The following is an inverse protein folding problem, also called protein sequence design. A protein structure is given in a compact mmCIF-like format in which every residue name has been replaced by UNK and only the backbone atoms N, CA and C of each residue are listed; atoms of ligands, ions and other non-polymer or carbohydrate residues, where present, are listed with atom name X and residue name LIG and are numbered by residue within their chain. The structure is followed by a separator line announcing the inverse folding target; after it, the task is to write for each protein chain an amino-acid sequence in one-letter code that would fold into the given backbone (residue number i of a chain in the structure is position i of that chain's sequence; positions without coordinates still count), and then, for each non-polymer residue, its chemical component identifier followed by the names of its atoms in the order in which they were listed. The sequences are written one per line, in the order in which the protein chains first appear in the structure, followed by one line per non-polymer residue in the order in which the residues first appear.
data_IF_084269634625
#
_entry.id   IF_084269634625
#
_cell.length_a   1.000
_cell.length_b   1.000
_cell.length_c   1.000
_cell.angle_alpha   90.00
_cell.angle_beta   90.00
_cell.angle_gamma   90.00
#
_symmetry.space_group_name_H-M   'P 1'
#
loop_
_entity.id
_entity.type
_entity.pdbx_description
1 polymer ?
#
# COMPACT_ATOMS: atom_id res chain seq x y z
N UNK A 1 38.43 -22.94 34.72
CA UNK A 1 37.59 -21.34 35.32
C UNK A 1 36.04 -20.90 34.56
N UNK A 2 36.17 -21.27 33.42
CA UNK A 2 35.13 -20.95 32.09
C UNK A 2 33.87 -22.35 32.38
N UNK A 3 34.13 -23.11 32.70
CA UNK A 3 33.35 -24.73 32.50
C UNK A 3 32.51 -24.48 34.33
N UNK A 4 33.33 -24.06 35.38
CA UNK A 4 32.78 -23.70 36.79
C UNK A 4 31.87 -22.58 36.61
N UNK A 5 32.38 -21.03 35.82
CA UNK A 5 31.38 -20.26 35.78
C UNK A 5 30.04 -20.89 35.15
N UNK A 6 29.99 -21.50 34.16
CA UNK A 6 28.72 -22.10 33.04
C UNK A 6 28.02 -23.16 34.26
N UNK A 7 28.96 -23.85 35.22
CA UNK A 7 27.37 -24.52 36.16
C UNK A 7 27.18 -23.73 37.48
N UNK A 8 27.67 -22.64 38.04
CA UNK A 8 27.33 -21.59 38.77
C UNK A 8 25.78 -20.36 38.13
N UNK A 9 26.01 -20.34 36.87
CA UNK A 9 24.99 -20.07 36.04
C UNK A 9 23.90 -20.50 36.14
N UNK A 10 22.47 -19.52 35.69
CA UNK A 10 21.09 -20.08 35.68
C UNK A 10 20.34 -19.38 35.45
N UNK A 11 19.04 -19.31 35.48
CA UNK A 11 18.13 -18.09 35.41
C UNK A 11 17.25 -18.05 36.92
N UNK A 12 16.98 -17.08 37.78
CA UNK A 12 16.22 -17.15 39.18
C UNK A 12 15.18 -17.92 39.09
N UNK A 13 14.65 -18.85 39.43
CA UNK A 13 13.29 -19.31 39.13
C UNK A 13 12.07 -18.60 39.93
N UNK A 14 10.59 -19.02 39.74
CA UNK A 14 9.79 -18.41 40.23
C UNK A 14 9.40 -17.57 41.75
N UNK A 15 10.52 -18.07 42.43
CA UNK A 15 10.53 -17.75 44.00
C UNK A 15 11.45 -17.04 43.99
N UNK A 16 12.39 -16.50 43.18
CA UNK A 16 13.41 -15.39 43.26
C UNK A 16 14.65 -15.66 43.52
N UNK A 17 14.61 -17.14 44.33
CA UNK A 17 16.15 -18.02 44.76
C UNK A 17 16.35 -19.12 43.42
N UNK A 18 17.99 -19.12 43.66
CA UNK A 18 18.75 -20.53 42.69
C UNK A 18 18.27 -21.78 43.27
N UNK A 19 17.37 -22.49 42.90
CA UNK A 19 17.64 -24.10 42.92
C UNK A 19 18.14 -24.03 42.15
N UNK A 20 18.23 -25.81 42.45
CA UNK A 20 19.42 -26.62 41.15
C UNK A 20 18.82 -26.92 40.29
N UNK A 21 17.40 -27.15 40.18
CA UNK A 21 17.03 -27.00 38.55
C UNK A 21 16.94 -25.54 37.92
N UNK A 22 17.21 -24.84 38.51
CA UNK A 22 17.38 -23.37 38.14
C UNK A 22 19.30 -22.84 37.47
N UNK A 23 19.64 -23.81 37.80
CA UNK A 23 21.42 -23.76 36.96
C UNK A 23 21.59 -25.05 35.75
N UNK A 24 22.88 -24.16 34.55
CA UNK A 24 22.82 -25.59 33.94
C UNK A 24 23.70 -26.61 34.76
N UNK A 25 23.75 -27.79 34.62
CA UNK A 25 24.28 -28.63 35.32
C UNK A 25 25.32 -29.40 34.08
N UNK A 26 25.94 -30.31 34.33
CA UNK A 26 27.52 -30.43 33.82
C UNK A 26 27.83 -32.01 34.64
N UNK A 27 27.79 -32.77 33.88
CA UNK A 27 28.60 -34.14 34.18
C UNK A 27 30.07 -33.93 34.15
N UNK A 28 30.45 -33.95 35.28
CA UNK A 28 31.65 -33.77 36.36
C UNK A 28 32.86 -34.49 35.76
N UNK A 29 31.91 -36.01 35.51
CA UNK A 29 32.94 -37.50 35.13
C UNK A 29 33.20 -37.40 33.84
N UNK A 30 32.44 -36.98 32.69
CA UNK A 30 32.80 -36.46 31.62
C UNK A 30 34.00 -35.65 31.32
N UNK A 31 33.83 -34.34 32.03
CA UNK A 31 34.85 -33.67 31.93
C UNK A 31 35.94 -33.84 32.71
N UNK A 32 36.09 -34.31 33.70
CA UNK A 32 37.22 -34.77 34.50
C UNK A 32 38.04 -35.90 33.70
N UNK A 33 37.52 -36.56 33.36
CA UNK A 33 38.31 -38.06 33.00
C UNK A 33 38.62 -38.27 31.22
N UNK A 34 37.37 -37.29 30.56
CA UNK A 34 37.43 -37.25 28.94
C UNK A 34 37.53 -35.84 28.30
N UNK A 35 37.57 -35.10 29.17
CA UNK A 35 37.87 -33.44 28.32
C UNK A 35 36.42 -32.94 27.57
N UNK A 36 35.52 -33.68 28.14
CA UNK A 36 34.20 -33.45 27.29
C UNK A 36 33.43 -32.69 27.90
N UNK A 37 32.75 -31.41 27.76
CA UNK A 37 31.85 -30.91 28.15
C UNK A 37 30.19 -31.32 28.19
N UNK A 38 29.62 -32.19 28.69
CA UNK A 38 28.19 -32.28 28.72
C UNK A 38 27.18 -32.02 29.51
N UNK A 39 26.26 -31.08 28.63
CA UNK A 39 25.35 -30.34 30.19
C UNK A 39 24.34 -31.41 29.96
N UNK A 40 23.96 -31.35 31.36
CA UNK A 40 22.81 -32.51 32.12
C UNK A 40 21.94 -31.91 32.36
N UNK A 41 21.64 -30.55 32.58
CA UNK A 41 20.41 -30.07 32.36
C UNK A 41 20.43 -28.46 32.28
N UNK A 42 19.81 -28.46 31.23
CA UNK A 42 19.76 -26.62 30.77
C UNK A 42 18.64 -25.85 30.97
N UNK A 43 18.84 -24.93 31.19
CA UNK A 43 17.96 -23.86 31.38
C UNK A 43 18.16 -22.81 30.40
N UNK A 44 16.95 -22.72 29.92
CA UNK A 44 16.47 -21.78 29.27
C UNK A 44 17.66 -21.46 27.78
N UNK A 45 17.49 -22.65 27.04
CA UNK A 45 17.37 -22.48 25.56
C UNK A 45 16.71 -24.09 24.55
N UNK A 46 15.21 -23.75 24.83
CA UNK A 46 14.45 -23.90 24.27
C UNK A 46 13.39 -23.07 23.37
N UNK A 47 13.75 -22.21 23.49
CA UNK A 47 13.29 -21.06 22.44
C UNK A 47 13.84 -20.44 21.32
N UNK A 48 13.66 -21.28 20.53
CA UNK A 48 13.81 -20.48 18.64
C UNK A 48 12.62 -19.47 19.16
N UNK A 49 13.15 -18.09 18.65
CA UNK A 49 11.97 -17.11 18.74
C UNK A 49 10.86 -17.30 18.27
N UNK A 50 9.62 -18.03 18.64
CA UNK A 50 8.20 -18.19 17.59
C UNK A 50 7.99 -16.68 17.80
N UNK A 51 7.26 -16.14 16.54
CA UNK A 51 6.59 -15.29 16.88
C UNK A 51 5.15 -15.36 17.28
N UNK A 52 4.57 -14.30 18.32
CA UNK A 52 3.76 -14.55 18.99
C UNK A 52 2.58 -14.69 17.81
N UNK A 53 1.21 -15.55 18.04
CA UNK A 53 0.06 -15.70 17.31
C UNK A 53 -0.22 -14.40 16.72
N UNK A 54 -0.38 -13.49 17.56
CA UNK A 54 -0.45 -11.98 16.82
C UNK A 54 0.25 -11.25 16.33
N UNK A 55 1.71 -11.75 16.07
CA UNK A 55 2.94 -10.93 14.91
C UNK A 55 2.75 -12.22 13.78
N UNK A 56 2.34 -13.08 14.15
CA UNK A 56 2.27 -14.06 12.95
C UNK A 56 0.86 -13.84 12.04
N UNK A 57 -0.09 -13.01 12.64
CA UNK A 57 -1.07 -12.82 12.25
C UNK A 57 -0.86 -11.16 11.43
N UNK A 58 0.03 -10.50 11.78
CA UNK A 58 -0.09 -9.38 11.03
C UNK A 58 0.95 -9.82 9.78
N UNK A 59 1.94 -10.33 10.11
CA UNK A 59 2.35 -10.63 8.66
C UNK A 59 1.87 -11.55 7.91
N UNK A 60 1.18 -11.98 8.36
CA UNK A 60 0.50 -12.82 7.34
C UNK A 60 -0.74 -12.22 6.87
N UNK A 61 -1.77 -11.17 7.42
CA UNK A 61 -2.43 -10.30 6.73
C UNK A 61 -2.07 -9.29 5.48
N UNK A 62 -0.28 -8.63 6.47
CA UNK A 62 0.46 -8.29 5.24
C UNK A 62 0.54 -8.87 3.47
N UNK A 63 0.87 -10.14 4.01
CA UNK A 63 1.47 -11.25 2.37
C UNK A 63 0.08 -11.67 2.32
N UNK A 64 -0.98 -11.19 2.44
CA UNK A 64 -2.63 -11.89 2.22
C UNK A 64 -2.90 -10.27 1.15
N UNK A 65 -2.42 -9.07 1.82
CA UNK A 65 -2.97 -8.34 0.77
C UNK A 65 -1.64 -7.87 0.24
N UNK A 66 -0.72 -8.40 -0.18
CA UNK A 66 0.33 -8.16 -1.11
C UNK A 66 0.19 -9.15 -2.53
N UNK A 67 -0.40 -10.59 -1.81
CA UNK A 67 -0.54 -11.40 -2.89
C UNK A 67 -2.18 -10.70 -3.77
N UNK A 68 -2.62 -10.02 -2.70
CA UNK A 68 -3.70 -9.57 -3.88
C UNK A 68 -3.20 -8.74 -5.21
N UNK A 69 -2.01 -7.89 -4.62
CA UNK A 69 -1.69 -7.04 -5.41
C UNK A 69 -1.37 -7.66 -7.19
N UNK A 70 -1.54 -7.32 -8.38
CA UNK A 70 -0.93 -7.84 -9.06
C UNK A 70 0.70 -7.89 -9.83
N UNK A 71 1.08 -7.19 -9.19
CA UNK A 71 2.35 -7.49 -9.38
C UNK A 71 3.35 -8.06 -9.03
N UNK A 72 2.59 -8.99 -8.06
CA UNK A 72 3.19 -9.80 -7.63
C UNK A 72 3.49 -11.21 -8.21
N UNK A 73 4.49 -11.25 -8.84
CA UNK A 73 4.08 -12.59 -9.85
C UNK A 73 4.67 -13.82 -9.17
N UNK A 74 4.85 -14.12 -8.12
CA UNK A 74 5.26 -15.59 -7.16
C UNK A 74 4.67 -15.71 -6.51
N UNK A 75 2.84 -15.66 -6.26
CA UNK A 75 1.87 -16.15 -5.14
C UNK A 75 2.21 -17.45 -4.52
N UNK A 76 3.00 -18.34 -5.16
CA UNK A 76 4.02 -19.89 -4.62
C UNK A 76 5.01 -19.27 -3.23
N UNK A 77 5.65 -18.57 -3.72
CA UNK A 77 6.40 -18.15 -2.30
C UNK A 77 5.90 -17.60 -1.46
N UNK A 78 4.77 -16.51 -1.58
CA UNK A 78 4.18 -16.22 -0.68
C UNK A 78 3.24 -16.94 0.26
N UNK A 79 2.14 -18.18 -0.69
CA UNK A 79 1.68 -18.96 0.15
C UNK A 79 2.28 -20.14 0.99
N UNK A 80 3.70 -20.52 0.24
CA UNK A 80 4.68 -21.26 1.54
C UNK A 80 5.06 -20.34 2.68
N UNK A 81 5.20 -18.52 2.31
CA UNK A 81 6.11 -18.23 3.54
C UNK A 81 4.40 -17.93 4.86
N UNK A 82 3.75 -17.58 4.14
CA UNK A 82 1.95 -17.55 5.42
C UNK A 82 2.42 -19.14 5.72
N UNK A 83 2.55 -20.21 5.22
CA UNK A 83 2.48 -21.42 5.77
C UNK A 83 3.45 -21.72 6.84
N UNK A 84 4.56 -21.28 6.36
CA UNK A 84 5.94 -21.31 7.24
C UNK A 84 5.64 -20.56 8.73
N UNK A 85 4.67 -19.10 8.42
CA UNK A 85 4.72 -18.14 9.51
C UNK A 85 3.66 -18.81 10.18
N UNK A 86 2.61 -19.52 9.63
CA UNK A 86 1.42 -20.22 10.61
C UNK A 86 1.67 -21.26 11.37
N UNK A 87 2.86 -22.12 10.66
CA UNK A 87 3.34 -23.48 11.39
C UNK A 87 4.46 -23.21 12.71
N UNK A 88 5.01 -21.56 12.05
CA UNK A 88 6.28 -21.32 13.53
C UNK A 88 5.26 -19.97 14.43
N UNK A 89 4.74 -19.92 14.22
CA UNK A 89 3.48 -19.19 15.42
C UNK A 89 3.42 -19.76 16.87
N UNK A 90 3.82 -19.22 18.14
CA UNK A 90 3.56 -19.70 19.30
C UNK A 90 1.84 -20.90 19.72
N UNK A 91 0.82 -19.79 18.89
CA UNK A 91 -0.30 -20.53 19.05
C UNK A 91 -0.87 -20.61 17.24
N UNK A 92 -2.02 -20.87 16.77
CA UNK A 92 -2.83 -20.77 15.69
C UNK A 92 -3.30 -19.21 15.26
N UNK A 93 -2.73 -18.66 14.13
CA UNK A 93 -2.96 -17.30 14.34
C UNK A 93 -4.58 -17.14 13.53
N UNK A 94 -4.76 -16.13 14.25
CA UNK A 94 -6.36 -15.80 14.11
C UNK A 94 -6.04 -15.80 12.07
N UNK A 95 -7.44 -16.06 11.53
CA UNK A 95 -7.83 -15.89 10.31
C UNK A 95 -8.16 -14.42 10.01
N UNK A 96 -7.54 -13.43 9.59
CA UNK A 96 -7.94 -11.95 8.81
C UNK A 96 -8.26 -12.25 7.36
N UNK A 97 -9.48 -12.21 7.05
CA UNK A 97 -9.73 -12.24 5.70
C UNK A 97 -9.38 -11.03 5.17
N UNK A 98 -8.42 -10.85 4.27
CA UNK A 98 -8.13 -9.45 3.30
C UNK A 98 -9.13 -9.75 2.59
N UNK A 99 -10.51 -9.41 2.29
CA UNK A 99 -11.39 -9.15 1.41
C UNK A 99 -11.12 -8.51 0.54
N UNK A 100 -10.62 -9.19 -0.51
CA UNK A 100 -10.41 -8.13 -2.15
C UNK A 100 -12.07 -7.64 -2.75
N UNK A 101 -12.12 -6.52 -2.24
CA UNK A 101 -14.00 -6.15 -2.68
C UNK A 101 -13.99 -6.53 -4.11
N UNK A 102 -15.40 -6.57 -4.49
CA UNK A 102 -15.70 -6.42 -6.05
C UNK A 102 -15.04 -5.64 -6.60
N UNK A 103 -14.23 -4.67 -6.38
CA UNK A 103 -13.62 -3.95 -7.32
C UNK A 103 -12.29 -4.23 -7.91
N UNK A 104 -12.00 -5.37 -6.82
CA UNK A 104 -10.35 -5.85 -6.86
C UNK A 104 -10.30 -7.22 -8.18
N UNK A 105 -11.59 -7.39 -8.20
CA UNK A 105 -11.92 -8.15 -9.37
C UNK A 105 -11.96 -8.23 -11.17
N UNK A 106 -12.80 -6.31 -10.54
CA UNK A 106 -13.26 -5.95 -11.77
C UNK A 106 -11.38 -5.27 -12.60
N UNK A 107 -10.75 -5.08 -11.39
CA UNK A 107 -9.20 -4.07 -11.69
C UNK A 107 -8.45 -5.86 -12.00
N UNK A 108 -8.53 -6.39 -11.59
CA UNK A 108 -7.59 -8.00 -12.60
C UNK A 108 -8.06 -8.24 -13.37
N UNK A 109 -9.20 -8.18 -13.87
CA UNK A 109 -9.88 -8.39 -15.24
C UNK A 109 -9.09 -7.67 -16.02
N UNK A 110 -9.51 -6.04 -16.16
CA UNK A 110 -8.97 -4.66 -16.61
C UNK A 110 -7.32 -5.07 -16.57
N UNK A 111 -6.77 -5.65 -15.46
CA UNK A 111 -5.05 -5.46 -15.52
C UNK A 111 -4.38 -6.82 -16.51
N UNK A 112 -5.12 -7.74 -16.52
CA UNK A 112 -5.31 -8.65 -17.47
C UNK A 112 -5.24 -8.41 -18.69
N UNK A 113 -6.83 -7.86 -19.11
CA UNK A 113 -6.69 -6.90 -20.81
C UNK A 113 -5.25 -6.41 -20.71
N UNK A 114 -5.31 -5.28 -20.17
CA UNK A 114 -3.82 -4.51 -20.28
C UNK A 114 -2.44 -5.03 -20.84
N UNK A 115 -1.96 -6.17 -19.99
CA UNK A 115 -0.99 -6.92 -20.51
C UNK A 115 -1.26 -8.20 -21.80
N UNK A 116 -2.78 -8.43 -21.69
CA UNK A 116 -2.72 -9.29 -22.93
C UNK A 116 -2.85 -8.60 -24.32
N UNK A 117 -3.19 -7.03 -24.38
CA UNK A 117 -3.09 -6.46 -25.23
C UNK A 117 -1.47 -6.08 -25.75
N UNK A 118 -0.89 -5.78 -24.62
CA UNK A 118 0.50 -5.16 -24.98
C UNK A 118 1.54 -6.32 -24.99
N UNK A 119 1.24 -8.12 -24.53
CA UNK A 119 1.86 -9.03 -25.21
C UNK A 119 1.70 -9.62 -26.86
N UNK A 120 0.22 -8.88 -27.08
CA UNK A 120 -0.73 -9.47 -28.73
C UNK A 120 0.21 -8.30 -29.46
N UNK A 121 0.43 -6.93 -28.71
CA UNK A 121 1.02 -5.85 -29.73
C UNK A 121 -0.30 -5.12 -30.12
N UNK A 122 -1.54 -5.48 -29.53
CA UNK A 122 -2.79 -4.63 -30.41
C UNK A 122 -3.59 -3.34 -29.17
N UNK A 123 -4.27 -2.44 -29.56
CA UNK A 123 -4.62 -1.35 -29.02
C UNK A 123 -5.85 -1.73 -28.38
N UNK A 124 -6.19 -1.46 -26.99
CA UNK A 124 -7.13 -1.15 -25.94
C UNK A 124 -8.16 -0.16 -26.78
N UNK A 125 -9.55 -0.61 -26.62
CA UNK A 125 -10.22 0.35 -26.77
C UNK A 125 -11.26 0.17 -25.55
N UNK A 126 -11.80 1.50 -24.64
CA UNK A 126 -12.16 1.17 -23.04
C UNK A 126 -13.49 2.77 -23.53
N UNK A 127 -14.47 2.39 -22.44
CA UNK A 127 -15.25 3.25 -21.97
C UNK A 127 -14.49 4.26 -20.96
N UNK A 128 -14.34 5.31 -20.61
CA UNK A 128 -13.91 6.27 -19.66
C UNK A 128 -14.92 7.47 -19.27
N UNK A 129 -14.61 7.06 -18.03
CA UNK A 129 -15.52 8.19 -17.23
C UNK A 129 -14.41 9.37 -16.90
N UNK A 130 -15.06 10.12 -17.49
CA UNK A 130 -14.10 11.37 -17.27
C UNK A 130 -14.32 12.11 -16.05
N UNK A 131 -13.67 12.93 -15.65
CA UNK A 131 -13.99 14.30 -14.28
C UNK A 131 -14.81 14.68 -14.31
N UNK A 132 -15.71 15.09 -15.35
CA UNK A 132 -16.80 15.93 -15.69
C UNK A 132 -18.18 15.07 -15.44
N UNK A 133 -17.84 13.51 -15.42
CA UNK A 133 -19.06 12.75 -15.39
C UNK A 133 -19.45 12.36 -16.70
N UNK A 134 -18.96 12.70 -17.77
CA UNK A 134 -19.20 12.21 -19.15
C UNK A 134 -17.77 11.17 -19.35
N UNK A 135 -18.67 9.98 -20.10
CA UNK A 135 -18.39 8.66 -20.53
C UNK A 135 -18.00 9.03 -21.82
N UNK A 136 -16.61 8.78 -21.97
CA UNK A 136 -16.19 8.94 -23.71
C UNK A 136 -15.35 7.73 -23.82
N UNK A 137 -15.56 7.11 -25.31
CA UNK A 137 -14.58 5.65 -25.83
C UNK A 137 -13.63 6.20 -26.27
N UNK A 138 -12.45 5.57 -25.82
CA UNK A 138 -10.92 5.92 -26.35
C UNK A 138 -10.18 4.71 -26.66
N UNK A 139 -9.32 5.20 -27.86
CA UNK A 139 -8.77 3.73 -28.14
C UNK A 139 -7.09 4.40 -27.40
N UNK A 140 -6.76 3.69 -26.79
CA UNK A 140 -5.16 3.60 -25.96
C UNK A 140 -4.24 2.76 -26.46
N UNK A 141 -3.10 3.18 -26.64
CA UNK A 141 -1.66 2.11 -26.45
C UNK A 141 -0.81 2.53 -25.39
N UNK A 142 -1.03 0.97 -24.56
CA UNK A 142 -0.63 1.01 -23.43
C UNK A 142 0.52 1.37 -23.21
N UNK A 143 1.03 1.69 -22.13
CA UNK A 143 2.54 2.43 -22.45
C UNK A 143 3.10 1.89 -20.47
N UNK A 144 2.65 2.19 -19.31
CA UNK A 144 3.06 1.77 -18.65
C UNK A 144 1.65 1.34 -17.58
N UNK A 145 1.60 0.77 -16.70
CA UNK A 145 0.69 0.47 -15.38
C UNK A 145 1.55 0.74 -14.06
N UNK A 146 0.99 1.71 -13.58
CA UNK A 146 1.41 2.21 -12.05
C UNK A 146 0.45 1.84 -11.01
N UNK A 147 0.87 1.91 -9.88
CA UNK A 147 0.07 2.59 -8.29
C UNK A 147 0.25 3.34 -7.85
N UNK A 148 -0.61 4.39 -7.29
CA UNK A 148 -0.15 5.44 -6.46
C UNK A 148 -1.65 5.67 -5.57
N UNK A 149 -1.29 6.03 -4.46
CA UNK A 149 -2.55 6.41 -3.73
C UNK A 149 -3.28 5.45 -3.63
N UNK A 150 -3.29 4.04 -3.22
CA UNK A 150 -4.30 3.04 -3.48
C UNK A 150 -5.07 2.60 -4.94
N UNK A 151 -4.86 3.44 -5.70
CA UNK A 151 -5.47 3.65 -7.24
C UNK A 151 -4.37 2.49 -8.19
N UNK A 152 -5.03 1.93 -9.15
CA UNK A 152 -3.92 1.80 -10.55
C UNK A 152 -4.53 2.75 -11.42
N UNK A 153 -3.26 3.33 -12.23
CA UNK A 153 -3.32 3.96 -13.49
C UNK A 153 -2.65 3.50 -14.71
N UNK A 154 -3.28 3.37 -15.84
CA UNK A 154 -2.63 3.08 -16.73
C UNK A 154 -1.84 4.17 -17.45
N UNK A 155 -0.66 4.49 -17.64
CA UNK A 155 -0.29 5.84 -18.80
C UNK A 155 -0.52 5.02 -20.31
N UNK A 156 -1.23 5.69 -21.05
CA UNK A 156 -1.25 5.62 -22.61
C UNK A 156 -1.14 6.93 -23.56
N UNK A 157 -0.72 6.14 -24.69
CA UNK A 157 -1.11 7.25 -25.49
C UNK A 157 -2.53 6.99 -26.35
N UNK A 158 -3.30 8.36 -26.27
CA UNK A 158 -4.80 8.52 -26.46
C UNK A 158 -4.77 9.18 -27.90
N UNK A 159 -5.61 8.17 -28.41
CA UNK A 159 -5.52 8.32 -29.81
C UNK A 159 -6.01 9.58 -30.26
N UNK A 160 -7.19 9.61 -29.65
CA UNK A 160 -8.33 10.80 -29.52
C UNK A 160 -8.22 11.98 -29.20
N UNK A 161 -6.90 12.04 -28.14
CA UNK A 161 -5.70 13.32 -27.93
C UNK A 161 -4.77 13.80 -28.13
N UNK A 162 -4.29 12.63 -29.06
CA UNK A 162 -3.03 12.29 -29.75
C UNK A 162 -1.98 12.69 -28.95
N UNK A 163 -1.93 12.46 -27.30
CA UNK A 163 -0.99 12.89 -26.50
C UNK A 163 -1.05 11.52 -25.35
N UNK A 164 -0.35 11.81 -24.29
CA UNK A 164 0.28 10.64 -23.45
C UNK A 164 -0.83 10.95 -22.77
N UNK A 165 -2.02 10.39 -21.52
CA UNK A 165 -2.93 10.51 -20.84
C UNK A 165 -2.48 9.42 -19.92
N UNK A 166 -3.41 9.66 -18.75
CA UNK A 166 -2.99 8.91 -17.32
C UNK A 166 -4.72 8.50 -17.17
N UNK A 167 -5.05 7.03 -16.80
CA UNK A 167 -6.51 6.67 -17.26
C UNK A 167 -6.39 5.64 -15.54
N UNK A 168 -7.64 6.14 -14.76
CA UNK A 168 -7.73 5.48 -13.50
C UNK A 168 -8.51 4.39 -13.95
N UNK A 169 -8.43 3.05 -13.61
CA UNK A 169 -8.62 1.56 -14.02
C UNK A 169 -9.84 1.52 -13.35
N UNK A 170 -10.27 2.25 -12.46
CA UNK A 170 -11.98 1.98 -11.81
C UNK A 170 -12.67 2.76 -12.53
N UNK A 171 -11.98 3.68 -13.73
CA UNK A 171 -13.08 4.57 -14.13
C UNK A 171 -13.01 4.10 -15.53
N UNK A 172 -12.41 2.92 -15.78
CA UNK A 172 -12.65 1.90 -17.31
C UNK A 172 -13.72 1.01 -16.86
N UNK A 173 -13.66 1.33 -17.99
CA UNK A 173 -15.66 0.10 -18.65
C UNK A 173 -15.45 -0.35 -19.84
N UNK A 174 -15.95 -1.76 -20.23
CA UNK A 174 -16.22 -2.01 -21.82
C UNK A 174 -14.93 -2.12 -22.32
N UNK A 175 -14.10 -2.48 -22.07
CA UNK A 175 -12.62 -2.69 -22.21
C UNK A 175 -12.56 -3.74 -22.97
N UNK A 176 -12.03 -3.72 -24.33
CA UNK A 176 -11.71 -4.47 -25.49
C UNK A 176 -10.12 -4.54 -26.11
N UNK A 177 -9.89 -5.59 -26.38
CA UNK A 177 -8.38 -5.35 -27.46
C UNK A 177 -9.07 -5.26 -28.66
N UNK A 178 -8.30 -4.68 -29.67
CA UNK A 178 -9.05 -3.99 -30.52
C UNK A 178 -8.04 -5.41 -32.01
N UNK A 179 -8.40 -4.67 -33.34
CA UNK A 179 -7.48 -5.55 -34.04
C UNK A 179 -6.59 -4.52 -34.77
N UNK A 180 -6.44 -3.43 -34.30
CA UNK A 180 -5.38 -2.42 -34.24
C UNK A 180 -4.00 -2.67 -33.78
N UNK A 181 -3.02 -2.48 -34.41
CA UNK A 181 -1.71 -2.40 -33.66
C UNK A 181 -1.42 -1.30 -32.70
N UNK A 182 -0.50 -2.07 -31.50
CA UNK A 182 -0.16 -0.13 -31.14
C UNK A 182 1.20 0.35 -31.82
N UNK A 183 0.89 1.77 -32.09
CA UNK A 183 1.30 2.42 -32.94
C UNK A 183 2.91 2.99 -31.96
N UNK A 184 2.49 3.43 -30.84
CA UNK A 184 3.40 4.25 -29.51
C UNK A 184 3.57 3.70 -28.52
N UNK A 185 4.85 2.80 -28.52
CA UNK A 185 5.66 2.64 -27.63
C UNK A 185 6.13 2.61 -26.46
N UNK A 186 6.52 2.49 -25.23
CA UNK A 186 6.79 2.88 -24.18
C UNK A 186 8.05 3.64 -24.13
N UNK A 187 8.79 3.17 -24.91
CA UNK A 187 10.61 3.53 -26.29
C UNK A 187 10.33 4.76 -26.51
N UNK A 188 9.26 5.01 -27.14
CA UNK A 188 8.83 6.20 -28.57
C UNK A 188 8.50 7.11 -27.49
N UNK A 189 8.12 6.94 -26.33
CA UNK A 189 7.25 8.12 -25.62
C UNK A 189 7.27 8.56 -24.87
N UNK A 190 8.45 9.90 -24.23
CA UNK A 190 8.68 10.65 -23.25
C UNK A 190 7.48 10.27 -21.99
N UNK A 191 7.75 9.57 -21.06
CA UNK A 191 6.32 9.69 -20.24
C UNK A 191 7.31 10.28 -19.31
N UNK A 192 6.61 11.85 -18.34
CA UNK A 192 7.03 12.14 -17.05
C UNK A 192 7.21 11.34 -16.02
N UNK A 193 7.95 11.40 -14.85
CA UNK A 193 8.40 10.62 -14.06
C UNK A 193 7.53 10.98 -13.14
N UNK A 194 6.32 12.30 -12.85
CA UNK A 194 4.83 11.81 -12.00
C UNK A 194 4.24 11.60 -13.02
N UNK A 195 3.09 10.75 -11.90
CA UNK A 195 1.65 10.43 -12.78
C UNK A 195 0.64 11.53 -12.73
N UNK A 196 1.04 12.76 -12.30
CA UNK A 196 0.74 14.10 -12.73
C UNK A 196 1.02 14.97 -12.37
N UNK A 197 1.36 15.70 -13.59
CA UNK A 197 1.68 16.62 -14.41
C UNK A 197 1.03 18.16 -14.21
N UNK A 198 1.24 18.99 -13.10
CA UNK A 198 0.23 20.45 -12.98
C UNK A 198 -0.03 20.83 -14.51
N UNK A 199 -1.35 20.88 -14.98
CA UNK A 199 -1.56 21.38 -16.26
C UNK A 199 -1.95 22.77 -15.51
N UNK A 200 -1.69 23.96 -16.77
CA UNK A 200 -2.11 25.15 -16.78
C UNK A 200 -3.96 25.51 -16.62
N UNK A 201 -4.44 24.03 -17.18
CA UNK A 201 -5.79 23.98 -16.88
C UNK A 201 -6.48 23.28 -15.44
N UNK A 202 -5.55 23.13 -14.59
CA UNK A 202 -6.03 22.61 -13.32
C UNK A 202 -6.99 23.72 -12.35
N UNK A 203 -7.54 23.15 -11.60
CA UNK A 203 -8.39 23.88 -11.09
C UNK A 203 -7.43 24.29 -9.66
N UNK A 204 -7.25 25.61 -9.52
CA UNK A 204 -6.32 26.17 -8.34
C UNK A 204 -7.46 26.70 -7.02
N UNK A 205 -7.63 26.03 -5.82
CA UNK A 205 -7.97 25.61 -4.70
C UNK A 205 -7.15 26.33 -3.69
N UNK A 206 -7.87 26.57 -2.68
CA UNK A 206 -7.16 27.39 -1.54
C UNK A 206 -7.90 26.57 -0.44
N UNK A 207 -6.74 25.82 0.42
CA UNK A 207 -7.18 25.13 1.24
C UNK A 207 -6.39 25.41 2.94
N UNK A 208 -6.89 25.75 3.67
CA UNK A 208 -6.74 25.39 5.12
C UNK A 208 -6.46 23.90 5.79
N UNK A 209 -4.95 23.87 6.55
CA UNK A 209 -4.69 22.66 7.09
C UNK A 209 -4.35 22.66 8.27
N UNK A 210 -4.44 21.98 8.71
CA UNK A 210 -3.06 21.85 9.93
C UNK A 210 -2.16 21.30 9.79
N UNK A 211 -1.33 22.50 10.45
CA UNK A 211 0.57 22.63 10.36
C UNK A 211 0.76 21.25 9.82
N UNK A 212 0.47 20.22 11.08
CA UNK A 212 1.14 18.64 10.76
C UNK A 212 0.53 17.56 9.88
N UNK A 213 -0.28 18.26 8.73
CA UNK A 213 -0.85 17.25 7.63
C UNK A 213 -0.50 18.01 6.66
N UNK A 214 0.47 19.05 6.43
CA UNK A 214 1.08 19.46 5.35
C UNK A 214 2.13 18.37 4.46
N UNK A 215 2.77 17.19 4.98
CA UNK A 215 3.24 16.78 4.22
C UNK A 215 2.55 15.83 3.51
N UNK A 216 1.36 15.48 4.01
CA UNK A 216 0.25 14.73 3.15
C UNK A 216 -0.53 15.35 2.09
N UNK A 217 -0.25 16.78 2.13
CA UNK A 217 -0.89 17.29 0.56
C UNK A 217 0.33 17.82 -0.35
N UNK A 218 1.53 17.55 -0.20
CA UNK A 218 2.81 18.15 -0.69
C UNK A 218 2.99 17.96 -2.07
N UNK A 219 2.59 16.84 -2.77
CA UNK A 219 2.67 16.93 -3.82
C UNK A 219 1.41 17.35 -4.55
N UNK A 220 0.43 18.57 -3.78
CA UNK A 220 -0.62 18.41 -5.04
C UNK A 220 -0.33 20.35 -4.42
N UNK A 221 0.69 20.33 -3.95
CA UNK A 221 1.04 21.76 -3.37
C UNK A 221 1.97 22.40 -4.92
N UNK A 222 1.42 23.13 -5.94
CA UNK A 222 2.55 23.71 -7.14
C UNK A 222 3.99 24.48 -6.67
N UNK A 223 5.07 24.52 -7.49
CA UNK A 223 6.01 25.15 -7.20
C UNK A 223 5.57 26.45 -6.59
N UNK A 224 5.91 27.24 -5.75
CA UNK A 224 6.29 28.42 -5.43
C UNK A 224 4.72 28.96 -4.94
N UNK A 225 3.73 27.87 -4.51
CA UNK A 225 2.47 28.45 -3.98
C UNK A 225 3.34 29.35 -2.64
N UNK A 226 2.45 30.11 -2.70
CA UNK A 226 2.51 31.03 -0.82
C UNK A 226 1.81 30.50 -0.01
N UNK A 227 2.23 29.95 1.03
CA UNK A 227 1.56 29.34 2.26
C UNK A 227 1.85 30.58 3.16
N UNK A 228 0.57 30.70 4.15
CA UNK A 228 0.54 31.59 5.35
C UNK A 228 0.29 30.84 6.41
N UNK A 229 1.25 30.59 7.68
CA UNK A 229 0.82 30.28 8.52
C UNK A 229 -0.30 31.17 9.75
N UNK A 230 -1.35 30.50 10.52
CA UNK A 230 -2.22 31.35 11.13
C UNK A 230 -2.66 30.53 12.48
N UNK A 231 -2.44 30.55 13.62
CA UNK A 231 -2.40 29.71 15.08
C UNK A 231 -2.95 28.24 14.42
N UNK A 232 -1.41 27.42 13.84
CA UNK A 232 -1.12 26.26 13.73
C UNK A 232 -2.13 25.88 12.95
N UNK A 233 -2.49 26.41 11.66
CA UNK A 233 -3.08 26.33 10.47
C UNK A 233 -2.47 26.92 9.30
N UNK A 234 -2.17 26.03 8.28
CA UNK A 234 -1.80 26.75 7.01
C UNK A 234 -2.82 26.97 5.82
N UNK A 235 -2.85 27.76 5.58
CA UNK A 235 -3.45 28.54 4.11
C UNK A 235 -2.47 28.24 3.21
N UNK A 236 -2.67 27.23 1.74
CA UNK A 236 -1.73 27.05 0.84
C UNK A 236 -2.57 27.13 -0.11
N UNK A 237 -2.34 26.92 -1.10
CA UNK A 237 -3.20 26.49 -2.31
C UNK A 237 -2.84 25.43 -3.00
N UNK A 238 -3.58 24.55 -3.73
CA UNK A 238 -3.37 23.13 -4.45
C UNK A 238 -4.04 23.44 -5.68
N UNK A 239 -3.14 22.56 -6.60
CA UNK A 239 -3.55 22.39 -8.05
C UNK A 239 -4.33 21.09 -8.13
N UNK A 240 -5.16 20.90 -8.12
CA UNK A 240 -6.49 19.42 -8.58
C UNK A 240 -6.95 19.51 -10.11
N UNK A 241 -6.50 18.87 -10.58
CA UNK A 241 -7.14 18.66 -12.17
C UNK A 241 -8.76 18.27 -11.93
N UNK A 242 -9.65 18.35 -10.82
CA UNK A 242 -10.93 18.02 -11.40
C UNK A 242 -11.34 18.08 -9.66
N UNK A 243 -12.52 18.65 -9.51
CA UNK A 243 -13.46 18.68 -8.08
C UNK A 243 -13.56 17.10 -7.53
N UNK A 244 -13.19 16.16 -8.21
CA UNK A 244 -13.51 15.00 -7.66
C UNK A 244 -12.67 14.77 -6.59
N UNK A 245 -11.15 14.41 -7.18
CA UNK A 245 -9.96 14.46 -7.29
C UNK A 245 -10.12 14.94 -5.16
N UNK A 246 -10.42 16.23 -5.35
CA UNK A 246 -10.30 17.12 -4.09
C UNK A 246 -11.09 17.07 -3.00
N UNK A 247 -12.32 15.94 -3.01
CA UNK A 247 -13.39 15.41 -2.11
C UNK A 247 -12.73 14.21 -1.73
N UNK A 248 -11.82 13.67 -2.53
CA UNK A 248 -11.09 12.17 -1.44
C UNK A 248 -10.11 12.50 -1.15
N UNK A 249 -9.17 13.48 -1.11
CA UNK A 249 -8.00 13.82 -0.69
C UNK A 249 -9.09 14.71 0.73
N UNK A 250 -9.82 15.47 0.77
CA UNK A 250 -10.27 16.01 1.76
C UNK A 250 -10.65 15.08 2.68
N UNK A 251 -11.78 14.00 2.26
CA UNK A 251 -12.36 12.81 3.03
C UNK A 251 -11.47 12.28 3.91
N UNK A 252 -10.34 12.12 3.28
CA UNK A 252 -9.21 11.46 4.08
C UNK A 252 -8.52 12.09 5.12
N UNK A 253 -9.23 13.47 5.10
CA UNK A 253 -8.42 14.16 6.49
C UNK A 253 -9.48 15.30 7.36
N UNK A 254 -10.33 14.60 7.52
CA UNK A 254 -11.81 15.03 8.29
C UNK A 254 -11.60 15.89 9.31
N UNK A 255 -11.58 17.30 9.82
CA UNK A 255 -11.46 18.12 10.59
C UNK A 255 -10.14 18.74 10.43
N UNK A 256 -9.01 18.29 9.59
CA UNK A 256 -8.01 18.02 9.36
C UNK A 256 -7.35 19.52 8.19
N UNK A 257 -8.31 19.61 7.22
CA UNK A 257 -8.36 20.35 6.23
C UNK A 257 -9.82 20.72 5.97
N UNK A 258 -9.66 22.30 5.19
CA UNK A 258 -11.19 22.91 4.85
C UNK A 258 -10.94 23.71 3.72
N UNK A 259 -11.67 23.07 2.66
CA UNK A 259 -11.43 24.27 1.26
C UNK A 259 -11.80 25.75 1.79
N UNK A 260 -11.21 26.23 1.37
CA UNK A 260 -11.80 28.05 1.61
C UNK A 260 -12.65 28.99 0.03
N UNK A 261 -11.35 28.40 -0.88
CA UNK A 261 -11.95 29.23 -2.42
C UNK A 261 -11.45 27.71 -3.16
N UNK A 262 -12.16 27.64 -4.39
CA UNK A 262 -12.98 28.89 -4.86
C UNK A 262 -14.62 28.08 -4.28
N UNK A 263 -15.63 29.15 -4.23
CA UNK A 263 -16.96 28.69 -3.79
C UNK A 263 -17.42 27.07 -4.46
N UNK A 264 -17.15 27.43 -5.64
CA UNK A 264 -18.08 25.91 -6.17
C UNK A 264 -16.62 24.81 -6.13
N UNK A 265 -15.03 25.22 -5.32
CA UNK A 265 -14.57 23.54 -4.80
C UNK A 265 -15.62 23.68 -3.21
N UNK A 266 -15.86 24.31 -2.76
CA UNK A 266 -16.03 24.30 -1.09
C UNK A 266 -17.18 23.50 -1.77
N UNK A 267 -18.53 24.06 -2.27
CA UNK A 267 -19.98 23.02 -2.47
C UNK A 267 -19.78 22.15 -2.62
N UNK A 268 -18.81 21.60 -3.56
CA UNK A 268 -18.86 20.30 -4.23
C UNK A 268 -18.44 19.13 -3.28
N UNK A 269 -17.11 20.01 -2.47
CA UNK A 269 -17.09 19.06 -0.96
C UNK A 269 -17.67 18.77 0.38
N UNK A 270 -18.81 19.93 0.65
CA UNK A 270 -19.79 20.00 0.86
C UNK A 270 -20.88 19.26 0.94
N UNK A 271 -21.44 19.13 -0.72
CA UNK A 271 -22.15 18.42 -0.69
C UNK A 271 -22.39 16.68 -0.48
N UNK A 272 -20.88 16.31 -1.05
CA UNK A 272 -20.28 15.22 -0.82
C UNK A 272 -20.25 14.41 0.61
N UNK A 273 -19.84 15.52 1.22
CA UNK A 273 -19.79 15.40 3.02
C UNK A 273 -21.32 14.85 3.65
N UNK A 274 -22.27 16.06 2.71
CA UNK A 274 -23.32 15.69 3.27
C UNK A 274 -24.44 14.31 3.24
N UNK A 275 -23.83 14.19 1.74
CA UNK A 275 -24.23 13.10 1.24
C UNK A 275 -23.98 11.49 1.80
N UNK A 276 -22.70 11.76 2.39
CA UNK A 276 -22.04 10.33 3.28
C UNK A 276 -22.45 10.41 4.53
N UNK A 277 -22.55 11.78 5.54
CA UNK A 277 -23.44 12.05 6.63
C UNK A 277 -24.97 11.10 6.26
N UNK A 278 -25.79 11.33 5.64
CA UNK A 278 -26.79 10.52 5.34
C UNK A 278 -27.26 9.58 5.63
N UNK A 279 -25.93 8.77 5.35
CA UNK A 279 -25.71 6.73 5.40
C UNK A 279 -25.73 6.33 7.18
N UNK A 280 -25.29 7.52 7.58
CA UNK A 280 -25.14 6.57 8.69
C UNK A 280 -26.15 7.39 10.13
N UNK A 281 -27.10 8.02 9.20
CA UNK A 281 -28.51 8.48 10.16
C UNK A 281 -29.47 7.96 10.50
#
# INVERSE_FOLDING_TARGET
DAVNLIAVSGVPGETDSYQHEDLFDINWDAFEERDEIVLTNLVAIDDSPRFSAREAAALIAGLQYLSSLPENADRDSIVTLMNKLSRGASATPSQVSVEGGVTDAALASTLALIRQSVDSGLQLELDYLTSAGERERRRVDPLRVESFDDDWYLRGWCHLREAVRTFRLDRISNAIITDAPIEHHADDVRLPDRLFESSPKDLEVTIEVAASAMPLIADYIPDGAVSTETGGRIRTTLRVSHYHGLKRLLASMPGVATVVAPKSARDAVAEWAAAGAVRYR
#
